data_IF_500653567382
#
_entry.id   IF_500653567382
#
_cell.length_a   1.000
_cell.length_b   1.000
_cell.length_c   1.000
_cell.angle_alpha   90.00
_cell.angle_beta   90.00
_cell.angle_gamma   90.00
#
_symmetry.space_group_name_H-M   'P 1'
#
loop_
_entity.id
_entity.type
_entity.pdbx_description
1 polymer ?
#
# COMPACT_ATOMS: atom_id res chain seq x y z
N UNK A 1 -6.59 -2.95 -10.84
CA UNK A 1 -4.80 -2.54 -11.06
C UNK A 1 -5.32 -2.73 -12.72
N UNK A 2 -6.22 -1.62 -13.63
CA UNK A 2 -6.38 -2.17 -14.53
C UNK A 2 -4.88 -1.42 -15.86
N UNK A 3 -4.49 -0.97 -15.14
CA UNK A 3 -3.16 -0.14 -16.09
C UNK A 3 -1.78 -1.06 -15.98
N UNK A 4 -1.06 -0.92 -14.71
CA UNK A 4 -0.27 -1.66 -14.41
C UNK A 4 0.04 -2.99 -15.29
N UNK A 5 -0.88 -3.89 -15.39
CA UNK A 5 -0.98 -5.46 -16.34
C UNK A 5 -0.60 -5.46 -17.63
N UNK A 6 -1.38 -4.46 -18.63
CA UNK A 6 -1.43 -4.18 -19.82
C UNK A 6 -0.03 -3.59 -20.68
N UNK A 7 0.63 -2.69 -19.60
CA UNK A 7 1.95 -1.57 -19.92
C UNK A 7 3.47 -2.68 -19.95
N UNK A 8 3.01 -3.85 -18.75
CA UNK A 8 4.00 -4.98 -18.35
C UNK A 8 3.86 -5.92 -19.75
N UNK A 9 2.57 -6.52 -20.10
CA UNK A 9 2.69 -7.80 -20.32
C UNK A 9 3.16 -7.55 -22.51
N UNK A 10 2.92 -6.42 -22.83
CA UNK A 10 3.19 -5.80 -24.17
C UNK A 10 4.81 -6.00 -24.21
N UNK A 11 5.36 -5.64 -23.24
CA UNK A 11 7.34 -5.16 -23.89
C UNK A 11 8.23 -6.57 -22.58
N UNK A 12 7.88 -7.48 -21.83
CA UNK A 12 8.77 -8.44 -21.66
C UNK A 12 9.13 -9.92 -21.94
N UNK A 13 8.24 -10.13 -23.06
CA UNK A 13 8.43 -11.45 -23.72
C UNK A 13 9.63 -10.94 -24.68
N UNK A 14 11.11 -11.21 -24.43
CA UNK A 14 11.71 -11.33 -25.17
C UNK A 14 13.19 -10.57 -25.09
N UNK A 15 13.78 -10.07 -24.22
CA UNK A 15 14.78 -9.01 -24.03
C UNK A 15 15.99 -9.62 -23.35
N UNK A 16 17.05 -9.67 -24.01
CA UNK A 16 18.25 -9.68 -23.41
C UNK A 16 18.49 -8.54 -22.16
N UNK A 17 19.48 -9.33 -20.93
CA UNK A 17 19.91 -7.62 -20.22
C UNK A 17 19.89 -6.94 -20.80
N UNK A 18 21.23 -6.97 -22.01
CA UNK A 18 21.41 -5.49 -22.32
C UNK A 18 20.52 -4.55 -23.07
N UNK A 19 19.77 -5.51 -23.62
CA UNK A 19 18.07 -4.29 -24.25
C UNK A 19 17.52 -4.16 -22.98
N UNK A 20 17.16 -4.78 -22.14
CA UNK A 20 16.35 -4.31 -20.54
C UNK A 20 17.06 -3.19 -20.30
N UNK A 21 18.15 -2.76 -20.29
CA UNK A 21 19.00 -1.50 -19.58
C UNK A 21 18.75 -0.26 -20.75
N UNK A 22 19.13 -1.00 -21.97
CA UNK A 22 18.96 -0.16 -23.12
C UNK A 22 17.52 0.60 -23.06
N UNK A 23 16.42 -0.13 -22.83
CA UNK A 23 14.89 0.30 -22.35
C UNK A 23 14.39 0.78 -21.50
N UNK A 24 14.98 0.97 -20.16
CA UNK A 24 15.27 1.38 -19.13
C UNK A 24 15.33 2.68 -19.43
N UNK A 25 16.29 3.16 -20.18
CA UNK A 25 16.86 4.60 -20.54
C UNK A 25 16.13 5.40 -21.38
N UNK A 26 15.30 4.60 -22.36
CA UNK A 26 14.29 4.82 -23.28
C UNK A 26 12.69 5.01 -22.54
N UNK A 27 12.49 4.32 -21.57
CA UNK A 27 10.87 4.17 -20.67
C UNK A 27 11.38 5.14 -20.12
N UNK A 28 12.53 5.81 -19.84
CA UNK A 28 12.28 7.37 -18.44
C UNK A 28 11.72 8.34 -19.54
N UNK A 29 11.64 8.25 -20.62
CA UNK A 29 10.47 9.48 -21.67
C UNK A 29 9.05 9.04 -21.34
N UNK A 30 9.07 7.45 -21.60
CA UNK A 30 7.23 6.72 -21.66
C UNK A 30 6.88 6.60 -20.60
N UNK A 31 7.53 6.68 -19.32
CA UNK A 31 7.13 6.97 -17.93
C UNK A 31 7.29 8.12 -17.78
N UNK A 32 7.61 9.17 -17.69
CA UNK A 32 7.22 10.69 -17.85
C UNK A 32 6.06 10.97 -18.88
N UNK A 33 6.19 10.37 -20.06
CA UNK A 33 4.46 10.61 -21.00
C UNK A 33 3.74 10.02 -20.27
N UNK A 34 3.56 8.66 -19.83
CA UNK A 34 2.70 7.87 -19.10
C UNK A 34 2.06 8.51 -17.69
N UNK A 35 3.02 8.78 -16.90
CA UNK A 35 2.70 9.58 -15.72
C UNK A 35 2.15 10.69 -16.33
N UNK A 36 2.52 11.88 -16.88
CA UNK A 36 2.12 13.07 -17.90
C UNK A 36 0.80 12.79 -18.26
N UNK A 37 0.41 11.45 -18.79
CA UNK A 37 -1.33 11.26 -19.18
C UNK A 37 -1.98 10.59 -18.10
N UNK A 38 -1.75 10.02 -16.83
CA UNK A 38 -2.12 9.88 -15.94
C UNK A 38 -3.22 10.64 -15.05
N UNK A 39 -1.64 12.24 -15.59
CA UNK A 39 -1.67 13.30 -14.75
C UNK A 39 -3.32 14.10 -15.73
N UNK A 40 -3.57 13.80 -17.20
CA UNK A 40 -4.85 14.17 -17.91
C UNK A 40 -6.24 13.08 -17.03
N UNK A 41 -6.27 12.39 -16.60
CA UNK A 41 -7.11 11.67 -15.75
C UNK A 41 -7.85 12.42 -14.83
N UNK A 42 -9.11 12.71 -14.86
CA UNK A 42 -9.42 13.84 -13.79
C UNK A 42 -9.59 13.18 -12.25
N UNK A 43 -9.48 13.45 -10.94
CA UNK A 43 -8.99 13.40 -9.67
C UNK A 43 -10.74 12.79 -8.92
N UNK A 44 -11.48 12.98 -9.74
CA UNK A 44 -12.91 11.91 -10.26
C UNK A 44 -12.91 11.26 -10.92
N UNK A 45 -12.25 9.64 -10.83
CA UNK A 45 -12.64 8.84 -11.78
C UNK A 45 -14.26 8.16 -10.87
N UNK A 46 -15.08 8.89 -11.55
CA UNK A 46 -16.46 8.46 -11.47
C UNK A 46 -16.75 6.84 -11.89
N UNK A 47 -15.95 5.51 -11.08
CA UNK A 47 -15.99 4.43 -11.74
C UNK A 47 -17.19 3.66 -10.89
N UNK A 48 -18.09 3.94 -12.10
CA UNK A 48 -19.33 2.96 -11.75
C UNK A 48 -19.17 1.58 -11.11
N UNK A 49 -18.40 1.30 -10.31
CA UNK A 49 -18.00 -0.05 -9.50
C UNK A 49 -19.08 -0.86 -9.66
N UNK A 50 -20.41 -0.81 -9.50
CA UNK A 50 -21.35 -1.73 -10.04
C UNK A 50 -21.78 -1.66 -11.59
N UNK A 51 -21.09 -0.97 -12.50
CA UNK A 51 -21.08 -1.41 -13.39
C UNK A 51 -19.89 -2.49 -14.16
N UNK A 52 -19.36 -2.17 -13.76
CA UNK A 52 -17.60 -2.89 -13.89
C UNK A 52 -17.58 -4.14 -13.16
N UNK A 53 -18.22 -4.47 -12.11
CA UNK A 53 -18.88 -5.67 -11.55
C UNK A 53 -19.69 -6.36 -12.41
N UNK A 54 -20.66 -5.88 -12.80
CA UNK A 54 -21.34 -6.40 -13.72
C UNK A 54 -21.19 -6.73 -15.01
N UNK A 55 -20.18 -6.19 -15.73
CA UNK A 55 -19.87 -6.13 -17.23
C UNK A 55 -18.48 -7.74 -16.25
N UNK A 56 -17.63 -7.43 -15.58
CA UNK A 56 -16.64 -8.94 -15.34
C UNK A 56 -17.72 -9.71 -14.64
N UNK A 57 -19.21 -10.22 -14.42
CA UNK A 57 -20.02 -10.94 -13.91
C UNK A 57 -20.42 -11.59 -15.29
N UNK A 58 -20.77 -10.64 -16.13
CA UNK A 58 -21.33 -11.10 -18.03
C UNK A 58 -20.30 -11.95 -18.57
N UNK A 59 -19.23 -11.11 -18.53
CA UNK A 59 -17.51 -11.96 -18.97
C UNK A 59 -17.63 -12.97 -18.71
N UNK A 60 -17.34 -13.57 -17.18
CA UNK A 60 -16.66 -14.32 -16.40
C UNK A 60 -18.12 -15.94 -16.69
N UNK A 61 -19.48 -15.81 -16.68
CA UNK A 61 -20.19 -16.53 -16.76
C UNK A 61 -20.18 -16.71 -18.56
N UNK A 62 -19.91 -15.90 -19.25
CA UNK A 62 -19.68 -15.83 -20.78
C UNK A 62 -18.71 -17.08 -21.05
N UNK A 63 -17.14 -17.00 -20.39
CA UNK A 63 -16.17 -17.95 -20.48
C UNK A 63 -16.53 -19.02 -20.03
N UNK A 64 -17.16 -19.29 -18.84
CA UNK A 64 -17.25 -20.39 -18.10
C UNK A 64 -18.31 -21.37 -18.67
N UNK A 65 -18.99 -20.68 -19.88
CA UNK A 65 -19.76 -21.93 -20.75
C UNK A 65 -20.87 -22.35 -19.83
N UNK A 66 -21.44 -21.38 -18.60
CA UNK A 66 -21.91 -21.52 -17.66
C UNK A 66 -22.22 -22.87 -16.88
N UNK A 67 -20.99 -23.18 -16.17
CA UNK A 67 -20.32 -23.65 -15.22
C UNK A 67 -20.20 -22.67 -14.01
N UNK A 68 -20.28 -21.81 -14.29
CA UNK A 68 -20.35 -20.68 -12.93
C UNK A 68 -21.63 -20.16 -12.64
N UNK A 69 -22.48 -20.80 -11.72
CA UNK A 69 -23.23 -20.40 -10.94
C UNK A 69 -23.39 -19.23 -9.86
N UNK A 70 -22.72 -18.32 -9.24
CA UNK A 70 -22.81 -17.29 -8.65
C UNK A 70 -21.48 -16.59 -8.87
N UNK A 71 -21.33 -15.80 -8.87
CA UNK A 71 -20.15 -14.59 -8.64
C UNK A 71 -20.35 -13.81 -7.46
N UNK A 72 -19.38 -13.95 -6.25
CA UNK A 72 -19.08 -12.81 -4.99
C UNK A 72 -18.15 -11.45 -5.04
N UNK A 73 -18.42 -10.66 -4.95
CA UNK A 73 -17.76 -9.72 -4.94
C UNK A 73 -17.43 -9.04 -3.65
N UNK A 74 -16.17 -9.16 -3.14
CA UNK A 74 -15.85 -8.30 -1.62
C UNK A 74 -15.22 -7.06 -1.73
N UNK A 75 -14.88 -6.58 -0.55
CA UNK A 75 -14.13 -5.29 -0.92
C UNK A 75 -12.90 -5.60 -0.22
N UNK A 76 -11.80 -4.93 -1.14
CA UNK A 76 -10.51 -4.69 -1.12
C UNK A 76 -9.98 -5.05 -0.18
N UNK A 77 -10.14 -4.00 1.26
CA UNK A 77 -9.70 -3.77 2.05
C UNK A 77 -10.24 -4.78 3.18
N UNK A 78 -11.61 -5.38 2.97
CA UNK A 78 -11.89 -6.58 3.79
C UNK A 78 -11.09 -8.12 3.67
N UNK A 79 -10.53 -8.30 2.29
CA UNK A 79 -9.80 -9.26 1.88
C UNK A 79 -8.71 -9.21 2.42
N UNK A 80 -7.83 -8.18 2.59
CA UNK A 80 -7.11 -7.54 3.49
C UNK A 80 -6.76 -8.42 4.69
N UNK A 81 -7.95 -7.61 5.52
CA UNK A 81 -8.38 -8.19 6.86
C UNK A 81 -8.41 -9.04 7.13
N UNK A 82 -9.27 -9.85 6.24
CA UNK A 82 -9.80 -11.36 6.21
C UNK A 82 -8.37 -12.59 6.20
N UNK A 83 -7.87 -12.01 5.43
CA UNK A 83 -6.69 -13.09 5.08
C UNK A 83 -5.53 -12.34 6.31
N UNK A 84 -5.19 -10.93 6.93
CA UNK A 84 -4.31 -10.93 8.18
C UNK A 84 -5.17 -11.55 9.33
N UNK A 85 -6.06 -11.81 9.55
CA UNK A 85 -6.56 -12.19 10.68
C UNK A 85 -6.59 -13.98 10.90
N UNK A 86 -7.57 -14.22 9.71
CA UNK A 86 -7.71 -15.58 9.87
C UNK A 86 -6.08 -16.16 9.28
N UNK A 87 -5.45 -15.95 8.43
CA UNK A 87 -4.12 -16.51 8.57
C UNK A 87 -3.11 -16.97 9.16
N UNK A 88 -3.26 -15.88 10.92
CA UNK A 88 -2.70 -15.92 11.81
C UNK A 88 -3.32 -16.72 12.70
N UNK A 89 -1.91 -17.89 13.33
CA UNK A 89 -2.46 -18.92 14.27
C UNK A 89 -3.31 -18.65 15.39
N UNK A 90 -2.69 -17.20 16.05
CA UNK A 90 -3.85 -16.57 17.20
C UNK A 90 -4.38 -15.53 16.87
N UNK A 91 -5.29 -15.73 16.06
CA UNK A 91 -6.86 -15.11 16.18
C UNK A 91 -7.08 -14.14 18.00
N UNK A 92 -6.07 -13.03 18.22
CA UNK A 92 -6.15 -12.39 19.24
C UNK A 92 -7.49 -11.49 19.05
N UNK A 93 -8.33 -11.56 20.66
CA UNK A 93 -9.37 -10.80 20.69
C UNK A 93 -8.18 -9.55 21.31
N UNK A 94 -9.25 -8.58 21.29
CA UNK A 94 -8.98 -7.02 21.43
C UNK A 94 -7.59 -6.59 20.77
N UNK A 95 -7.59 -6.62 19.53
CA UNK A 95 -6.72 -5.96 18.74
C UNK A 95 -6.96 -5.35 17.55
N UNK A 96 -6.03 -4.92 17.18
CA UNK A 96 -6.19 -4.09 16.06
C UNK A 96 -5.90 -4.50 14.35
N UNK A 97 -6.48 -4.57 13.63
CA UNK A 97 -6.27 -4.89 12.13
C UNK A 97 -6.10 -3.60 11.07
N UNK A 98 -4.76 -2.99 10.48
CA UNK A 98 -5.21 -2.13 9.74
C UNK A 98 -4.61 -2.56 8.36
N UNK A 99 -4.64 -2.04 7.72
CA UNK A 99 -4.16 -2.12 6.20
C UNK A 99 -4.08 -0.88 5.21
N UNK A 100 -3.08 -0.42 5.47
CA UNK A 100 -2.07 0.43 4.34
C UNK A 100 -1.58 0.09 3.24
N UNK A 101 -2.58 0.59 1.89
CA UNK A 101 -2.31 0.07 0.78
C UNK A 101 -1.93 1.45 -0.52
N UNK A 102 -1.64 1.05 -1.65
CA UNK A 102 -1.68 1.89 -2.82
C UNK A 102 -3.00 2.49 -3.17
N UNK A 103 -4.04 1.60 -3.09
CA UNK A 103 -5.22 2.21 -3.21
C UNK A 103 -6.36 -0.04 -3.65
N UNK A 104 -7.40 0.59 -3.12
CA UNK A 104 -8.35 -0.52 -3.51
C UNK A 104 -9.70 -0.13 -2.63
N UNK A 105 -10.71 -0.38 -4.32
CA UNK A 105 -12.11 0.33 -3.38
C UNK A 105 -12.43 1.64 -3.17
N UNK A 106 -11.38 2.87 -3.76
CA UNK A 106 -11.43 4.29 -3.32
C UNK A 106 -10.80 4.80 -1.94
N UNK A 107 -10.36 3.73 -1.04
CA UNK A 107 -9.41 3.89 -0.13
C UNK A 107 -8.13 3.49 -0.47
N UNK A 108 -7.00 3.64 0.54
CA UNK A 108 -5.52 3.60 0.75
C UNK A 108 -5.37 3.24 2.23
N UNK A 109 -5.97 3.31 3.18
CA UNK A 109 -6.12 2.49 4.55
C UNK A 109 -7.35 2.64 5.24
N UNK A 110 -7.41 0.96 5.98
CA UNK A 110 -8.43 0.96 7.06
C UNK A 110 -7.71 0.58 8.30
N UNK A 111 -8.64 1.03 9.49
CA UNK A 111 -8.51 0.30 10.84
C UNK A 111 -9.74 -0.26 11.22
N UNK A 112 -9.64 -1.95 11.62
CA UNK A 112 -10.23 -2.34 12.16
C UNK A 112 -10.40 -2.91 13.89
N UNK A 113 -11.22 -3.38 14.45
CA UNK A 113 -10.62 -3.77 15.71
C UNK A 113 -11.80 -5.16 16.06
N UNK A 114 -10.87 -5.95 16.35
CA UNK A 114 -11.70 -7.49 17.33
C UNK A 114 -11.80 -6.85 18.75
N UNK A 115 -13.23 -7.38 19.08
CA UNK A 115 -13.60 -6.71 20.32
C UNK A 115 -12.74 -8.13 21.21
N UNK A 116 -13.87 -7.96 22.70
CA UNK A 116 -13.76 -9.33 23.43
C UNK A 116 -14.30 -10.52 22.78
N UNK A 117 -15.89 -10.40 21.89
CA UNK A 117 -16.31 -11.22 21.85
C UNK A 117 -16.05 -11.56 20.45
N UNK A 118 -14.84 -11.29 19.90
CA UNK A 118 -14.56 -11.70 18.52
C UNK A 118 -15.06 -10.87 17.31
N UNK A 119 -15.87 -10.03 17.50
CA UNK A 119 -17.03 -9.16 16.37
C UNK A 119 -15.76 -7.65 15.96
N UNK A 120 -15.67 -8.30 14.46
CA UNK A 120 -15.05 -7.39 13.84
C UNK A 120 -15.58 -6.52 13.49
N UNK A 121 -15.11 -4.70 13.90
CA UNK A 121 -15.73 -3.86 13.07
C UNK A 121 -14.70 -2.66 12.68
N UNK A 122 -15.61 -1.93 11.42
CA UNK A 122 -14.24 -0.89 10.82
C UNK A 122 -14.28 0.21 11.58
N UNK A 123 -13.91 0.93 12.23
CA UNK A 123 -13.17 1.81 13.43
C UNK A 123 -12.78 3.28 12.20
N UNK A 124 -12.13 2.76 11.19
CA UNK A 124 -11.62 4.39 10.41
C UNK A 124 -10.87 3.92 9.08
N UNK A 125 -11.08 4.60 7.94
CA UNK A 125 -10.85 4.71 6.33
C UNK A 125 -10.16 6.16 6.22
N UNK A 126 -9.30 5.84 5.29
CA UNK A 126 -8.64 7.15 4.95
C UNK A 126 -8.33 6.46 3.45
N UNK A 127 -8.66 7.43 2.44
CA UNK A 127 -8.57 8.17 1.15
C UNK A 127 -7.41 8.89 0.67
N UNK A 128 -6.51 9.66 1.62
CA UNK A 128 -6.00 9.93 1.73
C UNK A 128 -4.63 9.78 2.23
N UNK A 129 -4.47 8.04 2.43
CA UNK A 129 -3.03 7.49 3.19
C UNK A 129 -2.05 7.72 1.71
N UNK A 130 -1.36 8.62 1.11
CA UNK A 130 -0.48 8.65 -0.07
C UNK A 130 1.07 8.01 0.58
N UNK A 131 1.12 6.71 1.71
CA UNK A 131 2.50 6.37 2.20
C UNK A 131 2.65 5.68 0.49
N UNK A 132 2.05 4.79 -0.22
CA UNK A 132 2.37 3.76 -0.74
C UNK A 132 3.03 4.25 -1.92
N UNK A 133 1.84 5.44 -2.49
CA UNK A 133 2.32 6.24 -3.48
C UNK A 133 3.75 6.77 -3.62
N UNK A 134 3.48 7.62 -2.40
CA UNK A 134 5.30 8.51 -2.18
C UNK A 134 6.57 7.54 -2.12
N UNK A 135 6.18 6.56 -1.51
CA UNK A 135 7.26 5.44 -1.98
C UNK A 135 7.20 5.24 -3.21
N UNK A 136 6.49 4.58 -3.95
CA UNK A 136 6.53 4.06 -5.35
C UNK A 136 6.88 5.44 -5.88
N UNK A 137 6.17 6.38 -6.12
CA UNK A 137 6.83 7.59 -6.90
C UNK A 137 8.44 7.79 -6.47
N UNK A 138 9.02 7.54 -5.07
CA UNK A 138 10.19 7.77 -4.75
C UNK A 138 11.59 6.98 -5.63
N UNK A 139 10.66 5.74 -5.56
CA UNK A 139 11.05 4.53 -6.25
C UNK A 139 11.53 4.94 -7.62
N UNK A 140 10.50 5.60 -8.54
CA UNK A 140 10.71 6.04 -10.01
C UNK A 140 11.47 6.77 -9.66
N UNK A 141 11.63 7.91 -8.88
CA UNK A 141 12.59 9.49 -8.52
C UNK A 141 13.96 8.53 -8.99
N UNK A 142 14.67 7.68 -8.05
CA UNK A 142 15.83 6.77 -8.15
C UNK A 142 15.93 5.83 -9.55
N UNK A 143 15.03 6.30 -10.56
CA UNK A 143 14.95 5.27 -11.09
C UNK A 143 15.19 3.96 -11.52
N UNK A 144 14.27 3.51 -10.26
CA UNK A 144 14.08 1.88 -10.63
C UNK A 144 12.42 1.69 -10.73
N UNK A 145 12.16 0.60 -11.24
CA UNK A 145 10.85 -0.07 -11.28
C UNK A 145 9.81 0.08 -10.09
N UNK A 146 8.96 0.90 -10.17
CA UNK A 146 7.68 1.07 -9.36
C UNK A 146 6.71 0.23 -9.09
N UNK A 147 6.38 -0.90 -8.12
CA UNK A 147 5.62 -1.90 -7.86
C UNK A 147 6.58 -2.77 -7.35
N UNK A 148 7.79 -3.07 -8.15
CA UNK A 148 8.81 -3.74 -8.04
C UNK A 148 10.00 -4.07 -7.01
N UNK A 149 10.24 -2.56 -7.32
CA UNK A 149 12.29 -2.51 -6.95
C UNK A 149 11.64 -1.67 -4.94
N UNK A 150 10.42 -1.50 -4.93
CA UNK A 150 10.50 -0.82 -3.39
C UNK A 150 11.70 -1.24 -2.03
N UNK A 151 11.57 -2.47 -2.43
CA UNK A 151 12.89 -3.29 -1.18
C UNK A 151 13.68 -2.83 -1.86
N UNK A 152 14.29 -2.40 -3.00
CA UNK A 152 15.81 -2.06 -2.83
C UNK A 152 15.81 -0.83 -2.31
N UNK A 153 15.02 0.16 -2.62
CA UNK A 153 15.31 1.53 -2.11
C UNK A 153 14.83 1.19 0.02
N UNK A 154 13.92 0.37 0.47
CA UNK A 154 14.26 0.21 1.75
C UNK A 154 15.75 -0.22 1.52
N UNK A 155 16.55 -0.91 0.95
CA UNK A 155 17.80 -1.87 1.21
C UNK A 155 18.89 -0.46 1.12
N UNK A 156 18.23 0.44 0.52
CA UNK A 156 19.61 1.68 0.21
C UNK A 156 19.39 2.75 1.21
N UNK A 157 18.09 2.50 1.90
CA UNK A 157 17.90 3.64 3.46
C UNK A 157 19.38 3.23 4.50
N UNK A 158 20.05 2.21 4.85
CA UNK A 158 21.18 2.32 5.87
C UNK A 158 22.17 3.00 5.33
N UNK A 159 22.72 2.72 3.75
CA UNK A 159 23.29 3.53 3.29
C UNK A 159 23.86 4.94 3.74
N UNK A 160 22.90 5.66 3.67
CA UNK A 160 22.78 6.85 4.42
C UNK A 160 22.82 7.17 5.96
N UNK A 161 23.88 7.88 6.36
CA UNK A 161 24.06 8.76 7.18
C UNK A 161 22.86 9.29 7.63
N UNK A 162 22.38 8.90 8.98
CA UNK A 162 20.88 9.58 9.54
C UNK A 162 20.74 10.94 9.57
N UNK A 163 21.94 11.51 9.88
CA UNK A 163 21.95 13.18 9.72
C UNK A 163 21.03 13.78 8.42
N UNK A 164 22.06 13.05 7.23
CA UNK A 164 21.43 13.67 6.37
C UNK A 164 20.06 13.05 5.40
N UNK A 165 19.61 11.68 5.81
CA UNK A 165 18.65 10.98 5.56
C UNK A 165 17.63 12.52 6.55
N UNK A 166 17.45 12.86 7.70
CA UNK A 166 16.91 13.39 8.71
C UNK A 166 16.58 14.90 7.97
N UNK A 167 18.03 15.27 7.28
CA UNK A 167 17.33 16.57 6.29
C UNK A 167 16.46 16.61 5.65
N UNK A 168 16.72 15.70 4.64
CA UNK A 168 15.73 15.69 3.60
C UNK A 168 14.46 14.96 3.41
N UNK A 169 14.15 14.09 4.89
CA UNK A 169 12.97 13.94 5.41
C UNK A 169 12.24 15.08 6.18
N UNK A 170 13.04 16.03 6.66
CA UNK A 170 12.24 17.07 7.29
C UNK A 170 11.94 18.35 6.50
N UNK A 171 12.66 18.78 5.24
CA UNK A 171 12.34 19.60 4.15
C UNK A 171 11.31 18.88 3.10
N UNK A 172 11.64 17.55 2.84
CA UNK A 172 10.25 17.23 1.42
C UNK A 172 9.37 16.48 1.94
N UNK A 173 9.59 15.48 3.16
CA UNK A 173 8.60 14.02 3.56
C UNK A 173 7.84 14.66 4.39
N UNK A 174 8.43 15.18 5.38
CA UNK A 174 7.57 15.66 6.25
C UNK A 174 6.19 16.15 6.72
N UNK A 175 6.22 17.16 5.93
CA UNK A 175 4.68 18.08 6.00
C UNK A 175 3.65 17.25 4.57
N UNK A 176 4.17 16.24 3.80
CA UNK A 176 3.02 15.58 2.95
C UNK A 176 1.82 14.79 3.79
N UNK A 177 2.21 14.57 4.46
CA UNK A 177 0.97 13.73 5.31
C UNK A 177 1.23 13.91 7.04
N UNK A 178 -0.33 13.60 7.43
CA UNK A 178 0.10 14.11 8.73
C UNK A 178 -1.33 12.43 9.12
N UNK A 179 -0.70 12.23 10.73
CA UNK A 179 -1.54 11.45 11.51
C UNK A 179 -2.87 12.34 12.10
N UNK A 180 -4.07 11.55 12.15
CA UNK A 180 -5.41 12.33 12.87
C UNK A 180 -6.18 11.35 13.18
N UNK A 181 -5.58 11.30 14.48
CA UNK A 181 -6.73 10.16 15.87
C UNK A 181 -5.69 9.06 14.78
N UNK A 182 -6.88 8.17 14.48
CA UNK A 182 -6.33 6.44 13.93
C UNK A 182 -6.61 6.67 11.86
N UNK A 183 -6.27 7.93 11.33
CA UNK A 183 -6.12 8.36 10.35
C UNK A 183 -4.55 8.68 10.13
N UNK A 184 -4.32 8.25 8.65
CA UNK A 184 -3.45 8.90 7.49
C UNK A 184 -3.81 10.27 7.16
N UNK A 185 -3.50 10.87 6.43
CA UNK A 185 -4.25 11.99 5.72
C UNK A 185 -3.23 13.53 5.10
N UNK A 186 -3.70 13.68 4.25
CA UNK A 186 -2.95 14.61 3.31
C UNK A 186 -2.43 16.21 4.66
N UNK A 187 -1.31 16.61 4.56
CA UNK A 187 -0.94 17.93 5.10
C UNK A 187 -1.42 19.10 4.41
N UNK A 188 -0.08 18.48 3.88
CA UNK A 188 0.58 19.75 2.34
C UNK A 188 0.97 19.08 1.54
N UNK A 189 -0.07 18.24 0.61
CA UNK A 189 -0.18 17.38 -0.84
C UNK A 189 -0.27 18.70 -2.00
N UNK A 190 1.62 18.35 -2.73
CA UNK A 190 1.53 19.24 -3.97
C UNK A 190 0.07 18.54 -4.71
N UNK A 191 0.26 19.45 -5.72
CA UNK A 191 -0.70 19.01 -7.11
C UNK A 191 -0.15 17.94 -8.09
N UNK A 192 1.15 18.15 -7.71
CA UNK A 192 1.84 17.34 -8.96
C UNK A 192 3.12 16.58 -7.52
N UNK A 193 2.48 15.45 -7.35
CA UNK A 193 3.66 15.04 -6.12
C UNK A 193 5.36 14.34 -7.00
N UNK A 194 4.67 14.31 -7.43
CA UNK A 194 6.04 13.75 -8.73
C UNK A 194 7.45 14.88 -8.68
N UNK A 195 6.37 15.66 -9.54
CA UNK A 195 7.61 17.16 -9.91
C UNK A 195 8.14 17.77 -8.73
N UNK A 196 6.96 17.57 -7.59
CA UNK A 196 7.73 18.19 -5.96
C UNK A 196 8.77 17.43 -5.54
N UNK A 197 8.65 16.08 -5.69
CA UNK A 197 10.03 15.28 -5.39
C UNK A 197 10.93 15.44 -6.60
N UNK A 198 10.75 15.70 -7.45
CA UNK A 198 12.02 15.64 -8.47
C UNK A 198 13.03 16.60 -8.20
N UNK A 199 12.06 18.24 -8.13
CA UNK A 199 12.55 19.27 -7.41
C UNK A 199 12.93 19.76 -6.57
N UNK A 200 12.15 19.04 -5.49
CA UNK A 200 13.06 19.28 -3.76
C UNK A 200 13.91 18.34 -3.51
N UNK A 201 14.42 17.13 -4.24
CA UNK A 201 15.45 16.52 -4.23
C UNK A 201 16.63 16.57 -4.87
N UNK A 202 16.54 17.50 -6.14
CA UNK A 202 17.41 17.75 -6.51
C UNK A 202 19.29 18.17 -6.22
N UNK A 203 20.04 17.64 -6.37
CA UNK A 203 21.47 17.64 -5.73
C UNK A 203 21.54 16.46 -5.00
N UNK A 204 20.17 15.97 -4.25
CA UNK A 204 20.56 14.95 -3.16
C UNK A 204 21.19 13.65 -3.56
N UNK A 205 21.88 13.15 -2.72
CA UNK A 205 22.42 11.60 -2.66
C UNK A 205 21.31 10.51 -2.54
N UNK A 206 21.06 9.56 -3.84
CA UNK A 206 20.23 8.56 -3.54
C UNK A 206 19.89 7.79 -2.78
N UNK A 207 21.02 7.72 -1.81
CA UNK A 207 20.82 6.89 -0.14
C UNK A 207 20.18 8.27 0.09
N UNK A 208 20.60 9.03 0.70
CA UNK A 208 19.72 10.24 1.51
C UNK A 208 18.19 10.17 1.18
N UNK A 209 17.77 10.10 0.09
CA UNK A 209 16.21 10.28 -0.33
C UNK A 209 15.78 9.01 -0.21
N UNK A 210 16.48 7.83 0.07
CA UNK A 210 15.64 6.20 0.08
C UNK A 210 15.78 6.39 1.80
N UNK A 211 16.67 6.86 2.75
CA UNK A 211 16.89 6.97 3.94
C UNK A 211 15.51 8.03 4.57
N UNK A 212 15.32 8.88 3.73
CA UNK A 212 14.33 10.29 3.82
C UNK A 212 13.06 9.41 3.51
N UNK A 213 12.91 8.76 2.72
CA UNK A 213 11.25 8.05 2.36
C UNK A 213 10.81 6.91 3.40
N UNK A 214 11.97 6.46 4.15
CA UNK A 214 11.94 4.83 4.86
C UNK A 214 11.41 5.92 6.34
N UNK A 215 12.13 7.02 6.51
CA UNK A 215 11.78 7.25 8.09
C UNK A 215 10.44 8.04 7.84
N UNK A 216 10.19 8.45 6.81
CA UNK A 216 8.94 9.25 6.77
C UNK A 216 7.68 7.88 6.54
N UNK A 217 8.04 6.89 6.52
CA UNK A 217 6.81 5.62 6.60
C UNK A 217 6.76 5.11 8.19
N UNK A 218 8.47 5.22 8.47
CA UNK A 218 8.69 4.50 9.87
C UNK A 218 7.45 5.55 10.79
N UNK A 219 7.66 6.88 10.70
CA UNK A 219 6.99 7.73 11.12
C UNK A 219 5.78 8.32 11.30
N UNK A 220 5.17 8.13 10.67
CA UNK A 220 3.76 8.13 10.09
C UNK A 220 3.00 6.82 10.66
N UNK A 221 3.67 5.61 10.33
CA UNK A 221 2.80 4.14 11.02
C UNK A 221 2.99 3.95 12.32
N UNK A 222 4.22 4.34 13.05
CA UNK A 222 4.28 4.16 14.56
C UNK A 222 3.48 5.28 15.32
N UNK A 223 3.40 6.51 14.45
CA UNK A 223 2.56 7.83 15.27
C UNK A 223 0.71 6.73 14.54
N UNK A 224 0.28 6.66 13.83
CA UNK A 224 -1.12 5.75 13.59
C UNK A 224 -1.19 5.00 14.84
N UNK A 225 0.15 3.47 14.96
CA UNK A 225 -0.12 2.51 16.05
C UNK A 225 -0.14 3.53 17.35
N UNK A 226 0.78 3.81 17.69
CA UNK A 226 0.66 4.70 19.01
C UNK A 226 -0.96 5.43 19.42
N UNK A 227 -1.57 6.56 18.48
CA UNK A 227 -2.83 6.93 18.61
C UNK A 227 -3.68 5.62 18.84
N UNK A 228 -3.92 4.45 17.95
CA UNK A 228 -4.47 3.81 18.05
C UNK A 228 -4.26 2.68 19.65
N UNK A 229 -3.13 2.51 20.17
CA UNK A 229 -2.85 1.73 21.42
C UNK A 229 -3.50 3.01 22.36
N UNK A 230 -2.91 4.56 22.31
CA UNK A 230 -3.72 5.72 23.49
C UNK A 230 -5.21 5.76 23.42
N UNK A 231 -6.23 5.56 22.57
CA UNK A 231 -7.62 5.40 22.23
C UNK A 231 -7.97 4.45 22.72
N UNK A 232 -7.55 3.34 22.59
CA UNK A 232 -8.28 1.90 22.50
C UNK A 232 -8.14 0.87 23.57
N UNK A 233 -6.31 1.27 24.01
CA UNK A 233 -5.71 0.46 24.67
C UNK A 233 -5.49 -1.23 24.34
N UNK A 234 -5.06 -0.88 22.82
CA UNK A 234 -5.41 -2.54 21.95
C UNK A 234 -3.57 -2.36 22.21
N UNK A 235 -2.85 -3.61 22.10
CA UNK A 235 -1.58 -4.18 22.36
C UNK A 235 -1.27 -5.34 20.96
N UNK A 236 -2.57 -5.76 20.63
CA UNK A 236 -1.89 -6.62 19.81
C UNK A 236 -2.64 -6.22 18.18
N UNK A 237 -1.89 -6.28 17.56
CA UNK A 237 -1.41 -5.97 16.13
C UNK A 237 -1.26 -6.58 15.02
N UNK A 238 -2.23 -6.81 13.82
CA UNK A 238 -2.13 -7.22 12.60
C UNK A 238 -1.84 -6.48 11.34
N UNK A 239 -1.40 -6.48 10.35
CA UNK A 239 -1.33 -5.28 9.20
C UNK A 239 -0.84 -6.02 8.46
N UNK A 240 -1.72 -5.34 7.22
CA UNK A 240 -1.71 -5.98 5.88
C UNK A 240 -1.85 -5.01 4.69
N UNK A 241 -1.76 -5.03 3.63
CA UNK A 241 -1.51 -4.27 2.44
C UNK A 241 -0.21 -3.97 1.94
N UNK A 242 0.12 -3.52 0.72
CA UNK A 242 1.48 -3.69 0.01
C UNK A 242 2.64 -2.67 1.24
N UNK A 243 2.33 -1.87 2.05
CA UNK A 243 2.82 -1.10 2.92
C UNK A 243 3.64 -2.58 3.90
N UNK A 244 2.73 -3.23 4.28
CA UNK A 244 2.78 -4.12 5.20
C UNK A 244 4.36 -5.24 4.58
N UNK A 245 5.01 -5.01 3.62
CA UNK A 245 5.94 -5.42 3.17
C UNK A 245 7.29 -4.72 3.47
N UNK A 246 7.61 -3.65 4.34
CA UNK A 246 8.30 -2.96 4.35
C UNK A 246 9.11 -3.44 6.24
N UNK A 247 9.83 -4.43 5.81
CA UNK A 247 9.90 -5.37 7.38
C UNK A 247 11.20 -4.26 8.24
N UNK A 248 11.81 -3.27 7.65
CA UNK A 248 11.99 -2.17 8.50
C UNK A 248 11.06 -1.66 9.36
N UNK A 249 10.36 -1.16 9.16
CA UNK A 249 8.66 -0.59 9.46
C UNK A 249 8.60 -1.53 10.73
N UNK A 250 8.58 -2.55 9.84
CA UNK A 250 7.32 -4.12 10.99
C UNK A 250 8.66 -3.93 12.18
N UNK A 251 9.73 -4.09 12.07
CA UNK A 251 10.81 -4.25 12.94
C UNK A 251 10.49 -2.90 13.89
N UNK A 252 10.66 -1.87 13.87
CA UNK A 252 10.60 -0.90 14.64
C UNK A 252 8.77 -1.07 15.40
N UNK A 253 7.78 -1.54 15.13
CA UNK A 253 6.56 -1.62 14.93
C UNK A 253 6.24 -2.70 16.24
N UNK A 254 7.17 -3.87 15.96
CA UNK A 254 7.14 -5.07 17.15
C UNK A 254 8.18 -4.91 18.00
N UNK A 255 9.17 -4.21 18.14
CA UNK A 255 9.86 -3.30 19.53
C UNK A 255 9.27 -2.12 20.09
N UNK A 256 7.77 -1.38 19.80
CA UNK A 256 7.20 -0.41 20.67
C UNK A 256 6.52 -1.10 22.16
N UNK A 257 7.06 -0.35 23.21
CA UNK A 257 6.85 -1.07 24.42
C UNK A 257 5.02 -1.09 24.83
N UNK A 258 4.43 -1.12 23.72
CA UNK A 258 2.93 -1.06 23.81
C UNK A 258 2.49 -2.59 23.11
N UNK A 259 3.26 -2.66 21.91
CA UNK A 259 3.09 -3.79 21.27
C UNK A 259 3.53 -5.08 21.97
N UNK A 260 2.81 -5.99 22.83
CA UNK A 260 2.40 -7.32 22.76
C UNK A 260 2.76 -8.10 21.22
N UNK A 261 1.58 -8.45 20.69
CA UNK A 261 1.56 -9.02 19.49
C UNK A 261 1.56 -8.17 18.41
N UNK A 262 2.71 -8.76 17.23
CA UNK A 262 2.39 -7.54 16.04
C UNK A 262 2.53 -9.19 15.01
N UNK A 263 1.65 -9.23 13.97
CA UNK A 263 1.40 -10.13 12.73
C UNK A 263 1.39 -9.16 11.94
N UNK A 264 2.34 -9.92 10.77
CA UNK A 264 2.28 -9.19 9.00
C UNK A 264 1.94 -10.74 8.62
N UNK A 265 0.89 -10.63 7.89
CA UNK A 265 0.93 -11.87 6.98
C UNK A 265 2.35 -12.42 6.16
N UNK A 266 2.36 -13.16 5.24
CA UNK A 266 3.51 -13.60 4.49
C UNK A 266 3.58 -12.88 2.87
N UNK A 267 2.24 -12.38 2.60
CA UNK A 267 2.12 -11.99 1.45
C UNK A 267 0.82 -11.22 1.62
N UNK A 268 1.77 -9.59 1.69
CA UNK A 268 1.02 -7.89 2.14
C UNK A 268 0.06 -7.56 1.02
N UNK A 269 0.68 -8.08 -0.50
CA UNK A 269 0.03 -7.43 -1.67
C UNK A 269 -1.10 -7.85 -1.78
N UNK A 270 -1.38 -7.10 -3.24
CA UNK A 270 -2.96 -7.63 -3.74
C UNK A 270 -3.36 -9.35 -3.97
N UNK A 271 -2.07 -9.91 -4.14
CA UNK A 271 -1.51 -11.08 -4.92
C UNK A 271 -2.42 -12.02 -3.57
N UNK A 272 -2.40 -11.46 -2.24
CA UNK A 272 -3.16 -12.31 -1.26
C UNK A 272 -4.82 -12.50 -1.14
N UNK A 273 -5.28 -11.37 -1.76
CA UNK A 273 -6.69 -11.11 -1.53
C UNK A 273 -7.77 -11.69 -1.83
N UNK A 274 -7.00 -12.98 -3.14
CA UNK A 274 -8.11 -14.24 -3.09
C UNK A 274 -8.26 -14.94 -2.16
N UNK A 275 -7.21 -14.77 -1.35
CA UNK A 275 -7.26 -16.04 0.18
C UNK A 275 -7.86 -15.15 1.19
N UNK A 276 -8.29 -13.72 0.92
CA UNK A 276 -9.30 -13.04 2.02
C UNK A 276 -10.90 -13.30 1.86
N UNK A 277 -10.78 -12.95 0.06
CA UNK A 277 -11.95 -13.86 0.36
C UNK A 277 -12.60 -15.14 0.33
N UNK A 278 -11.51 -16.14 -0.06
CA UNK A 278 -12.34 -17.49 0.53
C UNK A 278 -12.57 -17.37 2.09
N UNK A 279 -11.59 -16.44 2.65
CA UNK A 279 -12.51 -16.59 4.41
C UNK A 279 -13.34 -15.66 4.82
N UNK A 280 -14.04 -14.54 3.91
CA UNK A 280 -14.83 -14.15 3.68
C UNK A 280 -16.28 -14.99 3.08
N UNK A 281 -16.11 -15.55 2.54
CA UNK A 281 -16.82 -16.32 2.23
C UNK A 281 -17.09 -17.74 3.13
N UNK A 282 -16.19 -18.23 3.55
CA UNK A 282 -16.40 -19.14 4.55
C UNK A 282 -17.29 -18.87 5.67
N UNK A 283 -16.73 -17.72 6.62
CA UNK A 283 -17.67 -16.97 7.37
C UNK A 283 -19.12 -16.50 6.96
N UNK A 284 -19.45 -16.22 6.05
CA UNK A 284 -20.93 -16.06 5.76
C UNK A 284 -21.71 -17.02 5.46
N UNK A 285 -21.18 -17.86 4.93
CA UNK A 285 -21.81 -19.60 4.56
C UNK A 285 -21.81 -20.46 5.98
N UNK A 286 -21.18 -20.28 6.96
CA UNK A 286 -21.46 -20.91 7.83
C UNK A 286 -22.14 -20.52 9.09
N UNK A 287 -22.96 -19.85 9.10
CA UNK A 287 -24.16 -19.19 9.31
C UNK A 287 -25.28 -19.62 9.36
#
# INVERSE_FOLDING_TARGET
DHYGKKFYERKIKNLSTKKYYTQLKNDRRNQENLYLSLKKIPDKFDFNLKKARELQTNFLIKQSRGKIKKIEFFDHHSCHIAYAYFSSRKRLKNSAIITIDSQGDGLNQTVWICDENKKIRKISESSQCDIARTYKLTTLLLKMKPDEHEYKVMGLAPYSKNEYSRKVYERVYKNLLQVKGSKIVHKNRPKDLYKYLIESTSGERFDNIAGAVQIFVEKLVTKLFLNIYKKYKIKNFYLSGGVSMNIKMNKIIKDLPYVDNFFVQPSGGDESLAMGGCYLEERFNSK
#
